data_IF_270584392393
#
_entry.id   IF_270584392393
#
_cell.length_a   1.000
_cell.length_b   1.000
_cell.length_c   1.000
_cell.angle_alpha   90.00
_cell.angle_beta   90.00
_cell.angle_gamma   90.00
#
_symmetry.space_group_name_H-M   'P 1'
#
loop_
_entity.id
_entity.type
_entity.pdbx_description
1 polymer ?
#
# COMPACT_ATOMS: atom_id res chain seq x y z
N UNK A 1 101.35 -77.64 42.64
CA UNK A 1 100.06 -76.90 43.07
C UNK A 1 98.75 -77.49 43.45
N UNK A 2 98.26 -77.81 44.05
CA UNK A 2 96.86 -78.89 44.50
C UNK A 2 95.77 -78.76 43.58
N UNK A 3 95.52 -79.03 42.89
CA UNK A 3 94.18 -79.07 41.92
C UNK A 3 93.12 -78.96 42.66
N UNK A 4 92.79 -80.24 43.81
CA UNK A 4 91.92 -80.41 44.70
C UNK A 4 91.72 -78.56 45.32
N UNK A 5 92.55 -77.88 45.53
CA UNK A 5 91.87 -76.20 46.19
C UNK A 5 91.60 -75.47 45.19
N UNK A 6 92.34 -75.10 44.12
CA UNK A 6 91.39 -74.55 43.18
C UNK A 6 90.38 -74.49 43.37
N UNK A 7 89.92 -76.02 42.79
CA UNK A 7 88.39 -76.02 42.33
C UNK A 7 87.24 -75.83 43.64
N UNK A 8 87.97 -75.85 44.70
CA UNK A 8 87.27 -75.32 45.77
C UNK A 8 86.39 -73.55 45.99
N UNK A 9 87.88 -73.03 45.43
CA UNK A 9 88.04 -71.78 45.58
C UNK A 9 87.07 -71.17 44.21
N UNK A 10 86.95 -71.62 43.47
CA UNK A 10 85.86 -71.70 42.43
C UNK A 10 84.68 -71.80 42.19
N UNK A 11 84.35 -72.83 43.22
CA UNK A 11 82.80 -73.14 43.51
C UNK A 11 82.33 -72.54 44.42
N UNK A 12 83.08 -71.91 45.45
CA UNK A 12 82.84 -70.33 46.35
C UNK A 12 82.49 -69.11 45.60
N UNK A 13 83.78 -68.86 44.95
CA UNK A 13 83.15 -67.37 43.81
C UNK A 13 82.13 -67.59 42.99
N UNK A 14 81.79 -68.93 42.81
CA UNK A 14 80.50 -68.66 41.53
C UNK A 14 79.05 -68.48 42.61
N UNK A 15 79.16 -69.49 43.82
CA UNK A 15 77.93 -69.28 44.67
C UNK A 15 78.01 -67.85 45.53
N UNK A 16 79.24 -66.90 45.03
CA UNK A 16 79.28 -65.71 46.01
C UNK A 16 78.48 -64.93 44.54
N UNK A 17 78.77 -65.09 43.60
CA UNK A 17 78.27 -64.57 41.99
C UNK A 17 76.69 -64.50 41.99
N UNK A 18 76.11 -65.70 42.26
CA UNK A 18 74.63 -65.98 42.32
C UNK A 18 74.22 -65.86 43.49
N UNK A 19 74.79 -65.31 43.89
CA UNK A 19 74.20 -64.75 45.67
C UNK A 19 73.61 -63.30 45.05
N UNK A 20 75.58 -62.74 44.95
CA UNK A 20 74.98 -61.17 44.19
C UNK A 20 73.57 -60.74 43.40
N UNK A 21 73.95 -61.75 42.28
CA UNK A 21 73.02 -61.84 41.09
C UNK A 21 71.61 -61.39 41.53
N UNK A 22 71.00 -62.09 42.12
CA UNK A 22 70.10 -62.49 42.70
C UNK A 22 69.21 -62.09 43.48
N UNK A 23 70.39 -60.97 44.89
CA UNK A 23 69.93 -59.64 45.25
C UNK A 23 69.76 -58.72 44.45
N UNK A 24 70.40 -58.56 43.17
CA UNK A 24 70.15 -57.58 42.49
C UNK A 24 69.30 -57.51 41.80
N UNK A 25 68.78 -58.38 41.21
CA UNK A 25 67.37 -58.60 40.60
C UNK A 25 66.25 -58.69 41.55
N UNK A 26 66.32 -58.73 42.87
CA UNK A 26 65.32 -58.56 44.10
C UNK A 26 64.49 -57.19 44.54
N UNK A 27 66.01 -57.05 44.60
CA UNK A 27 66.11 -55.16 45.12
C UNK A 27 65.50 -54.27 43.72
N UNK A 28 65.08 -55.01 42.70
CA UNK A 28 65.19 -53.94 41.66
C UNK A 28 63.21 -54.37 41.31
N UNK A 29 62.85 -54.78 42.12
CA UNK A 29 61.47 -55.46 42.07
C UNK A 29 60.60 -55.03 43.08
N UNK A 30 61.35 -54.39 44.15
CA UNK A 30 59.96 -53.23 45.44
C UNK A 30 59.89 -52.55 45.41
N UNK A 31 59.89 -51.58 44.44
CA UNK A 31 59.07 -50.54 44.05
C UNK A 31 57.62 -50.29 44.89
N UNK A 32 57.73 -50.15 46.00
CA UNK A 32 56.44 -49.67 46.87
C UNK A 32 56.08 -48.12 46.30
N UNK A 33 54.62 -48.32 45.55
CA UNK A 33 54.01 -47.03 45.26
C UNK A 33 53.56 -46.56 46.16
N UNK A 34 53.55 -45.26 46.34
CA UNK A 34 53.11 -44.52 47.11
C UNK A 34 52.31 -43.45 46.32
N UNK A 35 50.75 -43.79 46.87
CA UNK A 35 49.63 -43.60 46.23
C UNK A 35 49.81 -42.28 46.18
N UNK A 36 50.20 -41.17 45.21
CA UNK A 36 49.73 -39.51 45.26
C UNK A 36 48.52 -39.29 44.34
N UNK A 37 47.60 -38.87 45.35
CA UNK A 37 46.29 -38.44 44.87
C UNK A 37 46.16 -37.36 43.83
N UNK A 38 46.42 -38.44 42.52
CA UNK A 38 46.35 -37.28 41.45
C UNK A 38 44.95 -36.46 41.19
N UNK A 39 44.74 -35.40 42.19
CA UNK A 39 43.40 -34.37 42.38
C UNK A 39 43.68 -33.65 40.51
N UNK A 40 43.08 -34.46 39.84
CA UNK A 40 43.16 -33.49 38.41
C UNK A 40 41.68 -32.86 38.40
N UNK A 41 41.65 -31.76 38.39
CA UNK A 41 40.48 -30.79 38.46
C UNK A 41 39.76 -31.20 37.64
N UNK A 42 38.66 -31.14 37.70
CA UNK A 42 37.67 -31.20 36.53
C UNK A 42 37.31 -30.40 35.44
N UNK A 43 37.96 -30.06 34.14
CA UNK A 43 37.98 -29.19 33.12
C UNK A 43 36.55 -29.16 32.38
N UNK A 44 35.61 -28.18 33.02
CA UNK A 44 34.68 -27.88 32.55
C UNK A 44 34.89 -27.19 30.75
N UNK A 45 33.99 -27.06 29.81
CA UNK A 45 34.22 -26.62 28.63
C UNK A 45 33.01 -25.08 28.83
N UNK A 46 32.97 -24.00 28.98
CA UNK A 46 32.56 -23.04 29.56
C UNK A 46 32.32 -21.79 27.97
N UNK A 47 31.22 -21.59 27.54
CA UNK A 47 31.27 -20.71 26.36
C UNK A 47 30.90 -19.62 26.64
N UNK A 48 31.24 -18.58 26.45
CA UNK A 48 31.26 -17.12 26.91
C UNK A 48 29.79 -16.87 25.84
N UNK A 49 28.95 -16.08 26.81
CA UNK A 49 27.56 -15.70 25.85
C UNK A 49 27.96 -14.37 25.69
N UNK A 50 28.24 -13.57 24.55
CA UNK A 50 27.75 -12.25 24.25
C UNK A 50 26.26 -12.18 23.64
N UNK A 51 26.10 -11.00 24.40
CA UNK A 51 24.49 -10.61 24.33
C UNK A 51 24.97 -9.84 22.89
N UNK A 52 24.03 -10.32 21.77
CA UNK A 52 23.82 -9.70 20.35
C UNK A 52 22.59 -9.82 19.92
N UNK A 53 22.27 -8.44 19.50
CA UNK A 53 20.79 -8.08 19.04
C UNK A 53 20.52 -8.86 17.26
N UNK A 54 19.58 -9.72 17.30
CA UNK A 54 19.31 -10.32 15.77
C UNK A 54 18.32 -9.57 15.04
N UNK A 55 18.38 -8.63 13.94
CA UNK A 55 17.26 -8.43 13.24
C UNK A 55 16.89 -9.40 12.72
N UNK A 56 15.48 -9.56 12.63
CA UNK A 56 14.38 -10.52 11.90
C UNK A 56 13.92 -9.82 11.12
N UNK A 57 14.53 -9.85 9.95
CA UNK A 57 13.66 -8.97 9.10
C UNK A 57 12.40 -9.85 8.03
N UNK A 58 11.01 -9.50 8.54
CA UNK A 58 9.80 -10.46 8.06
C UNK A 58 9.74 -9.59 7.02
N UNK A 59 9.43 -10.95 6.06
CA UNK A 59 9.03 -10.24 4.35
C UNK A 59 7.52 -10.05 4.76
N UNK A 60 6.66 -9.32 4.61
CA UNK A 60 5.19 -8.88 4.09
C UNK A 60 4.92 -8.73 2.72
N UNK A 61 4.22 -9.63 2.72
CA UNK A 61 3.65 -9.55 1.24
C UNK A 61 2.34 -8.60 0.93
N UNK A 62 1.90 -7.77 0.54
CA UNK A 62 0.88 -7.05 0.23
C UNK A 62 0.38 -7.01 -0.94
N UNK A 63 -1.13 -6.75 -1.36
CA UNK A 63 -1.82 -6.64 -2.61
C UNK A 63 -1.14 -5.10 -2.76
N UNK A 64 -0.31 -5.00 -4.06
CA UNK A 64 -1.07 -2.93 -4.33
C UNK A 64 -1.74 -2.62 -4.56
N UNK A 65 -2.61 -1.85 -4.39
CA UNK A 65 -3.51 -1.13 -5.06
C UNK A 65 -3.72 0.64 -4.95
N UNK A 66 -4.48 1.05 -6.09
CA UNK A 66 -4.15 2.26 -6.21
C UNK A 66 -4.41 3.22 -5.61
N UNK A 67 -3.27 3.73 -5.21
CA UNK A 67 -3.25 5.53 -4.29
C UNK A 67 -4.66 6.00 -4.54
N UNK A 68 -5.02 6.48 -5.61
CA UNK A 68 -6.27 6.95 -5.73
C UNK A 68 -6.98 6.23 -6.73
N UNK A 69 -8.56 5.91 -6.93
CA UNK A 69 -9.55 5.18 -7.97
C UNK A 69 -10.25 5.74 -7.74
N UNK A 70 -10.62 6.64 -9.07
CA UNK A 70 -11.58 7.73 -9.30
C UNK A 70 -12.63 7.05 -9.94
N UNK A 71 -14.18 6.65 -9.68
CA UNK A 71 -15.15 5.86 -10.74
C UNK A 71 -15.54 7.40 -11.72
N UNK A 72 -15.73 7.26 -12.70
CA UNK A 72 -17.14 8.84 -13.46
C UNK A 72 -18.17 8.24 -13.64
N UNK A 73 -18.90 9.29 -13.23
CA UNK A 73 -20.52 9.13 -13.56
C UNK A 73 -20.59 9.92 -14.16
N UNK A 74 -21.49 10.15 -15.25
CA UNK A 74 -21.84 11.40 -16.24
C UNK A 74 -23.18 11.72 -15.37
N UNK A 75 -23.39 12.93 -14.86
CA UNK A 75 -24.50 13.41 -13.89
C UNK A 75 -25.51 13.82 -15.20
N UNK A 76 -25.12 14.10 -16.31
CA UNK A 76 -26.16 13.88 -17.20
C UNK A 76 -25.91 13.19 -18.63
N UNK A 77 -27.38 13.22 -19.28
CA UNK A 77 -27.10 12.02 -20.54
C UNK A 77 -27.23 13.36 -21.52
N UNK A 78 -26.37 12.83 -22.60
CA UNK A 78 -26.05 13.12 -23.52
C UNK A 78 -25.04 12.26 -24.79
N UNK A 79 -25.24 12.90 -25.99
CA UNK A 79 -24.51 11.95 -27.03
C UNK A 79 -22.93 11.92 -26.45
N UNK A 80 -22.39 11.07 -26.69
CA UNK A 80 -20.62 11.24 -26.88
C UNK A 80 -20.22 12.29 -28.10
N UNK A 81 -19.16 12.97 -27.91
CA UNK A 81 -18.81 13.77 -28.47
C UNK A 81 -16.83 13.05 -28.43
N UNK A 82 -16.42 12.72 -29.39
CA UNK A 82 -15.11 12.10 -29.62
C UNK A 82 -14.19 13.56 -28.75
N UNK A 83 -13.11 12.93 -27.84
CA UNK A 83 -12.34 13.22 -26.89
C UNK A 83 -10.89 13.68 -27.76
N UNK A 84 -9.79 14.33 -26.62
CA UNK A 84 -8.59 14.14 -27.39
C UNK A 84 -7.68 12.93 -27.59
N UNK A 85 -8.10 11.87 -26.91
CA UNK A 85 -7.86 10.61 -27.02
C UNK A 85 -8.97 9.94 -27.15
N UNK A 86 -8.80 8.39 -27.72
CA UNK A 86 -9.80 6.90 -27.91
C UNK A 86 -10.12 6.74 -26.14
N UNK A 87 -11.48 7.02 -25.70
CA UNK A 87 -11.39 6.36 -24.23
C UNK A 87 -11.78 4.78 -23.83
N UNK A 88 -10.44 4.76 -24.47
CA UNK A 88 -10.82 3.21 -24.17
C UNK A 88 -9.73 2.66 -23.07
N UNK A 89 -10.13 1.14 -22.77
CA UNK A 89 -9.13 0.86 -21.21
C UNK A 89 -7.55 0.77 -21.58
N UNK A 90 -6.91 1.08 -20.74
CA UNK A 90 -4.76 1.33 -20.68
C UNK A 90 -4.60 2.48 -21.53
N UNK A 91 -5.33 3.19 -21.69
CA UNK A 91 -5.13 4.45 -22.42
C UNK A 91 -4.80 6.17 -21.09
N UNK A 92 -3.68 6.54 -21.32
CA UNK A 92 -3.14 7.39 -20.55
C UNK A 92 -4.08 8.23 -20.35
N UNK A 93 -4.04 9.00 -19.96
CA UNK A 93 -4.82 10.91 -19.82
C UNK A 93 -3.84 11.75 -18.86
N UNK A 94 -3.44 13.33 -19.12
CA UNK A 94 -2.94 13.98 -18.67
C UNK A 94 -3.80 14.89 -17.59
N UNK A 95 -3.33 15.36 -16.63
CA UNK A 95 -4.52 16.40 -16.12
C UNK A 95 -4.87 17.34 -17.09
N UNK A 96 -6.25 18.10 -16.99
CA UNK A 96 -7.04 18.52 -18.02
C UNK A 96 -6.91 18.14 -19.59
N UNK A 97 -6.41 16.74 -19.85
CA UNK A 97 -6.89 16.39 -21.12
C UNK A 97 -8.18 16.03 -21.27
N UNK A 98 -8.97 16.06 -21.80
CA UNK A 98 -10.52 15.81 -22.46
C UNK A 98 -10.70 14.35 -22.75
N UNK A 99 -11.09 13.48 -21.38
CA UNK A 99 -11.23 11.94 -22.25
C UNK A 99 -12.80 11.93 -22.80
N UNK A 100 -13.78 12.48 -22.13
CA UNK A 100 -15.35 12.51 -22.64
C UNK A 100 -15.68 13.72 -23.21
N UNK A 101 -16.39 14.11 -24.25
CA UNK A 101 -17.07 14.81 -24.36
C UNK A 101 -18.92 14.80 -23.99
N UNK A 102 -19.28 15.53 -24.01
CA UNK A 102 -20.87 15.38 -23.88
C UNK A 102 -21.36 16.42 -24.90
N UNK A 103 -22.26 15.86 -25.71
CA UNK A 103 -23.14 17.05 -26.54
C UNK A 103 -24.07 17.25 -25.30
N UNK A 104 -24.24 18.85 -26.01
CA UNK A 104 -25.01 19.89 -24.68
C UNK A 104 -26.02 20.48 -25.89
N UNK A 105 -25.79 20.57 -27.08
CA UNK A 105 -26.19 21.56 -27.90
C UNK A 105 -27.99 21.53 -27.52
N UNK A 106 -28.76 20.32 -27.09
CA UNK A 106 -29.96 20.42 -26.83
C UNK A 106 -30.52 21.12 -25.84
N UNK A 107 -29.51 21.31 -24.74
CA UNK A 107 -29.95 21.64 -23.55
C UNK A 107 -29.64 23.46 -23.70
N UNK A 108 -29.06 23.60 -24.49
CA UNK A 108 -28.62 25.26 -24.95
C UNK A 108 -29.41 25.66 -25.44
N UNK A 109 -30.40 24.73 -26.79
CA UNK A 109 -31.42 25.09 -27.38
C UNK A 109 -32.49 25.55 -26.93
N UNK A 110 -32.73 24.66 -26.01
CA UNK A 110 -33.97 24.21 -25.07
C UNK A 110 -33.79 25.65 -23.88
N UNK A 111 -32.55 26.45 -23.57
CA UNK A 111 -32.40 27.48 -22.67
C UNK A 111 -32.96 28.79 -23.55
N UNK A 112 -31.86 28.63 -24.63
CA UNK A 112 -32.62 29.68 -25.27
C UNK A 112 -34.44 29.76 -26.28
N UNK A 113 -34.95 28.60 -26.41
CA UNK A 113 -35.83 28.70 -26.50
C UNK A 113 -36.98 29.42 -25.28
N UNK A 114 -36.73 28.95 -24.19
CA UNK A 114 -37.38 29.50 -22.83
C UNK A 114 -37.16 30.89 -22.22
N UNK A 115 -35.70 31.65 -22.92
CA UNK A 115 -35.65 33.02 -23.13
C UNK A 115 -36.57 33.66 -24.32
N UNK A 116 -36.71 33.13 -25.01
CA UNK A 116 -37.71 33.87 -25.83
C UNK A 116 -39.09 33.32 -25.64
N UNK A 117 -39.12 32.64 -24.78
CA UNK A 117 -40.61 32.44 -24.23
C UNK A 117 -40.84 33.43 -23.06
N UNK A 118 -40.15 33.72 -21.86
CA UNK A 118 -40.28 34.85 -21.38
C UNK A 118 -40.09 36.02 -21.70
N UNK A 119 -39.79 36.32 -22.90
CA UNK A 119 -40.07 37.34 -24.03
C UNK A 119 -41.33 38.19 -24.91
N UNK A 120 -41.95 36.84 -24.99
CA UNK A 120 -43.34 37.15 -25.46
C UNK A 120 -44.25 36.86 -24.38
N UNK A 121 -43.81 36.61 -23.44
CA UNK A 121 -44.77 36.45 -21.90
C UNK A 121 -45.20 37.69 -21.52
N UNK A 122 -43.65 38.23 -21.64
CA UNK A 122 -43.43 40.16 -20.82
C UNK A 122 -44.30 40.99 -21.69
N UNK A 123 -43.95 40.83 -23.06
CA UNK A 123 -44.75 41.54 -24.23
C UNK A 123 -46.47 41.19 -23.91
N UNK A 124 -46.57 40.41 -23.98
CA UNK A 124 -47.97 40.14 -23.50
C UNK A 124 -48.39 40.64 -22.03
N UNK A 125 -47.85 40.33 -20.94
CA UNK A 125 -48.11 40.78 -19.59
C UNK A 125 -47.96 42.39 -20.29
N UNK A 126 -47.32 42.97 -20.52
CA UNK A 126 -46.91 44.82 -21.00
C UNK A 126 -48.06 45.17 -21.69
N UNK A 127 -49.00 44.59 -22.60
CA UNK A 127 -49.94 44.90 -22.86
C UNK A 127 -51.45 44.23 -22.88
N UNK A 128 -51.60 43.54 -21.29
CA UNK A 128 -52.65 43.49 -20.88
C UNK A 128 -52.48 44.40 -19.70
N UNK A 129 -51.38 44.71 -18.97
CA UNK A 129 -51.12 45.97 -18.33
C UNK A 129 -51.93 47.54 -18.77
N UNK A 130 -51.70 47.83 -19.92
CA UNK A 130 -51.85 48.86 -20.53
C UNK A 130 -53.41 49.07 -20.76
N UNK A 131 -53.42 47.61 -21.34
CA UNK A 131 -55.16 47.10 -21.50
C UNK A 131 -56.31 48.02 -20.28
N UNK A 132 -55.56 46.97 -19.27
CA UNK A 132 -56.00 46.80 -17.81
C UNK A 132 -56.24 48.43 -17.03
N UNK A 133 -55.42 49.31 -17.59
CA UNK A 133 -55.00 50.21 -16.55
C UNK A 133 -56.33 51.57 -17.80
N UNK A 134 -56.46 51.04 -19.40
CA UNK A 134 -57.65 51.71 -19.63
C UNK A 134 -58.89 51.25 -19.53
N UNK A 135 -59.34 50.70 -18.62
CA UNK A 135 -60.27 49.68 -18.15
C UNK A 135 -60.96 48.73 -19.16
N UNK A 136 -59.97 48.31 -19.95
CA UNK A 136 -60.18 47.33 -21.34
C UNK A 136 -60.14 45.94 -20.91
N UNK A 137 -59.59 45.78 -19.53
CA UNK A 137 -59.25 44.16 -18.99
C UNK A 137 -59.84 44.07 -18.35
N UNK A 138 -60.03 42.82 -17.44
CA UNK A 138 -60.65 42.71 -15.82
C UNK A 138 -59.49 42.59 -15.56
N UNK A 139 -59.18 42.13 -13.92
CA UNK A 139 -58.30 42.35 -12.83
C UNK A 139 -58.05 40.63 -13.13
N UNK A 140 -58.98 39.90 -13.21
CA UNK A 140 -58.70 38.21 -13.94
C UNK A 140 -57.78 37.86 -15.04
N UNK A 141 -58.08 38.85 -16.06
CA UNK A 141 -56.96 38.66 -17.32
C UNK A 141 -55.77 39.32 -16.93
N UNK A 142 -55.32 40.21 -15.96
CA UNK A 142 -54.18 40.56 -15.81
C UNK A 142 -53.50 40.03 -14.79
N UNK A 143 -54.65 39.17 -14.15
CA UNK A 143 -53.66 38.08 -13.26
C UNK A 143 -53.20 36.47 -13.96
N UNK A 144 -53.57 36.75 -15.15
CA UNK A 144 -53.51 35.24 -15.76
C UNK A 144 -51.69 36.54 -16.48
N UNK A 145 -52.04 36.94 -17.27
CA UNK A 145 -50.64 37.61 -17.59
C UNK A 145 -49.46 37.27 -16.45
N UNK A 146 -49.98 38.03 -15.45
CA UNK A 146 -48.81 37.75 -14.26
C UNK A 146 -48.46 36.19 -14.09
N UNK A 147 -48.99 35.22 -13.97
CA UNK A 147 -49.08 34.06 -14.03
C UNK A 147 -47.90 33.02 -15.12
N UNK A 148 -48.92 33.65 -16.45
CA UNK A 148 -47.72 33.39 -17.52
C UNK A 148 -46.17 33.59 -17.42
N UNK A 149 -45.83 35.05 -17.00
CA UNK A 149 -44.86 35.33 -17.05
C UNK A 149 -43.92 34.79 -16.41
N UNK A 150 -44.78 34.41 -15.20
CA UNK A 150 -44.03 34.00 -14.01
C UNK A 150 -43.34 32.36 -14.55
N UNK A 151 -44.67 31.46 -14.69
CA UNK A 151 -44.32 30.27 -15.28
C UNK A 151 -43.39 30.26 -16.35
N UNK A 152 -42.96 31.10 -17.38
CA UNK A 152 -42.05 31.90 -18.47
C UNK A 152 -40.85 31.76 -17.86
N UNK A 153 -40.43 32.14 -16.34
CA UNK A 153 -39.33 32.32 -15.76
C UNK A 153 -39.13 31.45 -15.00
N UNK A 154 -40.00 30.93 -14.32
CA UNK A 154 -40.14 29.48 -14.09
C UNK A 154 -39.25 28.74 -14.65
N UNK A 155 -40.12 28.58 -16.02
CA UNK A 155 -39.23 27.65 -17.11
C UNK A 155 -37.51 27.62 -17.73
N UNK A 156 -37.26 29.06 -18.08
CA UNK A 156 -35.88 29.81 -18.12
C UNK A 156 -35.27 29.41 -17.15
N UNK A 157 -35.31 29.39 -15.90
CA UNK A 157 -34.88 29.04 -14.36
C UNK A 157 -34.21 27.39 -14.59
N UNK A 158 -35.47 26.74 -14.61
CA UNK A 158 -35.01 25.32 -15.00
C UNK A 158 -34.41 24.80 -16.22
N UNK A 159 -34.27 25.54 -17.43
CA UNK A 159 -33.64 25.07 -18.71
C UNK A 159 -32.16 26.04 -18.58
N UNK A 160 -32.03 26.97 -17.57
CA UNK A 160 -31.05 27.28 -17.43
C UNK A 160 -29.79 26.50 -16.30
N UNK A 161 -30.68 25.66 -15.49
CA UNK A 161 -29.99 24.78 -14.53
C UNK A 161 -29.63 23.74 -15.46
N UNK A 162 -30.86 23.28 -16.13
CA UNK A 162 -30.12 22.17 -16.89
C UNK A 162 -28.78 22.17 -17.61
N UNK A 163 -29.09 23.19 -18.62
CA UNK A 163 -27.60 23.73 -19.08
C UNK A 163 -26.35 23.98 -18.65
N UNK A 164 -26.68 24.38 -17.14
CA UNK A 164 -25.65 24.78 -16.25
C UNK A 164 -25.17 23.02 -15.99
N UNK A 165 -25.72 22.42 -15.54
CA UNK A 165 -25.29 21.30 -15.24
C UNK A 165 -24.88 20.32 -16.13
N UNK A 166 -25.18 19.79 -17.37
CA UNK A 166 -24.64 20.16 -18.47
C UNK A 166 -23.14 20.03 -18.89
N UNK A 167 -22.86 21.86 -18.61
CA UNK A 167 -21.60 22.06 -18.71
C UNK A 167 -21.18 21.67 -18.00
N UNK A 168 -21.11 21.94 -16.39
CA UNK A 168 -20.42 21.49 -14.92
C UNK A 168 -20.39 19.74 -15.14
N UNK A 169 -21.11 18.91 -15.67
CA UNK A 169 -20.46 17.56 -16.26
C UNK A 169 -19.04 17.51 -17.06
N UNK A 170 -19.30 18.67 -18.30
CA UNK A 170 -18.38 18.45 -18.96
C UNK A 170 -16.86 18.71 -18.16
N UNK A 171 -17.19 19.58 -16.98
CA UNK A 171 -15.81 19.93 -15.95
C UNK A 171 -15.42 18.99 -15.37
N UNK A 172 -16.39 18.08 -14.83
CA UNK A 172 -15.86 17.23 -13.86
C UNK A 172 -15.32 16.57 -14.70
N UNK A 173 -15.55 15.63 -15.99
CA UNK A 173 -14.61 14.71 -16.37
C UNK A 173 -13.07 14.93 -16.95
N UNK A 174 -13.27 16.24 -16.95
CA UNK A 174 -11.74 17.11 -17.07
C UNK A 174 -10.99 17.73 -16.02
N UNK A 175 -11.79 17.91 -14.50
CA UNK A 175 -10.91 17.81 -13.53
C UNK A 175 -10.75 16.83 -12.49
N UNK A 176 -11.65 15.83 -13.01
CA UNK A 176 -11.38 15.03 -11.93
C UNK A 176 -10.06 14.16 -11.37
N UNK A 177 -8.85 14.95 -11.60
CA UNK A 177 -7.52 14.83 -11.51
C UNK A 177 -6.78 15.80 -11.05
N UNK A 178 -7.57 16.83 -10.45
CA UNK A 178 -7.16 17.62 -9.16
C UNK A 178 -6.54 17.38 -8.09
N UNK A 179 -6.25 15.81 -8.16
CA UNK A 179 -6.01 15.60 -6.48
C UNK A 179 -4.36 14.98 -6.61
#
# INVERSE_FOLDING_TARGET
MNSKLIRNIVVALAILAIGIFVKGKLSAMSTKEEIREDRIKPRVKVIEVANDTIALPITVYGKLNATERVDLLAEVSGTFLDGDAPFLEGVAFRKGQIMLQLDNAEAQAKYELEQKNVLVAQQNFEKTKERYHRGQLSFLEFREAQLGLLNAENGKTAALFQARNAHIALWQLVQAFDL
#
